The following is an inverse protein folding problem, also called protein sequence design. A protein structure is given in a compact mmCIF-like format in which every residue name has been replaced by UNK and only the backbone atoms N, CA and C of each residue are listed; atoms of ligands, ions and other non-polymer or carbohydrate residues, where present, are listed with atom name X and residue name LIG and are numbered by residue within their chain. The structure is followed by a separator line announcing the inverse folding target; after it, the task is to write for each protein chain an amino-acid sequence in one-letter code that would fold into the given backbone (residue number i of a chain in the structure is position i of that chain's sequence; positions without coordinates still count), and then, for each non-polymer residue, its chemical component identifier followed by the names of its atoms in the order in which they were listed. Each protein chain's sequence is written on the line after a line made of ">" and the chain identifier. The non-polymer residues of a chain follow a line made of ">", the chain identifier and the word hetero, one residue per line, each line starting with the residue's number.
data_IF_073510806123
#
_entry.id   IF_073510806123
#
_cell.length_a   1.000
_cell.length_b   1.000
_cell.length_c   1.000
_cell.angle_alpha   90.00
_cell.angle_beta   90.00
_cell.angle_gamma   90.00
#
_symmetry.space_group_name_H-M   'P 1'
#
loop_
_entity.id
_entity.type
_entity.pdbx_description
1 polymer ?
#
# COMPACT_ATOMS: atom_id res chain seq x y z
N UNK A 1 52.36 -34.57 -5.97
CA UNK A 1 51.46 -34.12 -4.96
C UNK A 1 51.96 -32.39 -4.96
N UNK A 2 50.77 -31.11 -5.05
CA UNK A 2 50.77 -30.36 -5.62
C UNK A 2 49.52 -29.72 -4.61
N UNK A 3 50.06 -29.09 -3.58
CA UNK A 3 49.30 -28.45 -2.24
C UNK A 3 49.08 -27.52 -2.90
N UNK A 4 47.56 -27.05 -3.15
CA UNK A 4 47.01 -25.81 -3.19
C UNK A 4 46.38 -25.34 -2.34
N UNK A 5 47.52 -23.71 -2.02
CA UNK A 5 47.11 -23.15 -0.63
C UNK A 5 45.80 -22.16 -1.15
N UNK A 6 44.86 -22.48 -0.77
CA UNK A 6 43.82 -21.33 -0.81
C UNK A 6 43.99 -20.14 0.09
N UNK A 7 44.68 -19.37 -0.20
CA UNK A 7 44.44 -18.30 0.36
C UNK A 7 43.08 -17.17 0.54
N UNK A 8 42.08 -17.65 1.31
CA UNK A 8 41.01 -16.74 1.48
C UNK A 8 41.50 -15.68 2.13
N UNK A 9 41.67 -14.33 1.37
CA UNK A 9 41.82 -12.85 1.82
C UNK A 9 40.50 -12.37 2.24
N UNK A 10 40.62 -12.42 3.77
CA UNK A 10 39.40 -12.17 4.36
C UNK A 10 39.40 -10.87 4.37
N UNK A 11 39.09 -9.81 3.25
CA UNK A 11 38.61 -8.81 3.24
C UNK A 11 37.49 -8.37 4.18
N UNK A 12 38.53 -8.12 5.75
CA UNK A 12 37.37 -7.28 7.08
C UNK A 12 37.93 -5.75 6.53
N UNK A 13 36.90 -5.50 5.69
CA UNK A 13 36.72 -4.22 5.25
C UNK A 13 35.82 -3.88 6.49
N UNK A 14 36.64 -3.13 7.44
CA UNK A 14 36.40 -2.49 8.61
C UNK A 14 35.27 -0.90 7.69
N UNK A 15 34.28 -1.26 8.05
CA UNK A 15 33.26 -0.36 7.10
C UNK A 15 33.34 0.59 8.59
N UNK A 16 34.26 1.69 8.42
CA UNK A 16 34.78 2.70 8.85
C UNK A 16 33.25 3.49 9.06
N UNK A 17 32.88 3.11 10.19
CA UNK A 17 31.13 4.45 10.52
C UNK A 17 31.42 5.74 9.63
N UNK A 18 30.55 5.90 8.61
CA UNK A 18 30.92 7.25 7.87
C UNK A 18 29.95 7.82 9.26
N UNK A 19 30.74 9.12 9.82
CA UNK A 19 30.14 9.58 10.80
C UNK A 19 29.51 11.34 10.09
N UNK A 20 28.51 10.74 10.11
CA UNK A 20 27.37 12.05 9.71
C UNK A 20 27.51 13.52 10.12
N UNK A 21 27.60 14.20 8.95
CA UNK A 21 27.81 15.90 10.13
C UNK A 21 26.85 16.27 10.63
N UNK A 22 26.78 17.38 12.24
CA UNK A 22 25.48 17.43 12.53
C UNK A 22 24.74 18.80 11.93
N UNK A 23 23.71 17.90 10.83
CA UNK A 23 22.66 19.06 10.78
C UNK A 23 21.74 19.92 10.93
N UNK A 24 22.17 21.24 12.12
CA UNK A 24 21.54 21.62 12.08
C UNK A 24 20.00 21.79 11.57
N UNK A 25 19.21 21.79 12.58
CA UNK A 25 17.43 21.97 11.81
C UNK A 25 17.06 23.64 11.84
N UNK A 26 16.42 24.27 10.51
CA UNK A 26 16.51 25.16 10.37
C UNK A 26 15.43 25.86 11.61
N UNK A 27 16.11 26.91 12.36
CA UNK A 27 15.29 27.56 13.42
C UNK A 27 14.10 27.77 13.46
N UNK A 28 13.34 28.63 12.48
CA UNK A 28 12.26 29.24 11.78
C UNK A 28 11.09 27.90 11.91
N UNK A 29 11.94 26.74 11.75
CA UNK A 29 11.01 25.26 11.53
C UNK A 29 10.55 24.55 12.88
N UNK A 30 11.97 25.02 13.53
CA UNK A 30 12.17 24.11 15.36
C UNK A 30 11.45 24.75 16.20
N UNK A 31 12.23 26.71 16.50
CA UNK A 31 11.52 27.49 17.37
C UNK A 31 10.04 27.51 17.95
N UNK A 32 9.53 27.10 19.11
CA UNK A 32 8.49 27.13 19.37
C UNK A 32 7.85 28.51 19.13
N UNK A 33 8.18 29.41 19.13
CA UNK A 33 8.04 30.67 19.05
C UNK A 33 7.76 31.22 17.48
N UNK A 34 8.60 30.45 16.55
CA UNK A 34 7.98 30.59 15.16
C UNK A 34 6.89 30.07 14.86
N UNK A 35 6.20 31.24 13.65
CA UNK A 35 4.77 30.83 13.23
C UNK A 35 5.13 29.83 11.84
N UNK A 36 6.24 29.18 11.77
CA UNK A 36 6.41 28.11 10.46
C UNK A 36 6.90 26.76 11.83
N UNK A 37 6.88 26.57 13.04
CA UNK A 37 7.21 25.64 13.79
C UNK A 37 6.20 24.11 13.48
N UNK A 38 6.93 23.43 12.74
CA UNK A 38 6.14 22.11 12.48
C UNK A 38 5.88 20.91 13.44
N UNK A 39 6.03 21.32 14.72
CA UNK A 39 5.74 20.58 15.77
C UNK A 39 6.38 19.42 16.17
N UNK A 40 6.46 18.72 17.89
CA UNK A 40 7.71 18.05 17.66
C UNK A 40 7.18 16.87 18.74
N UNK A 41 5.64 16.71 18.14
CA UNK A 41 4.87 14.81 18.38
C UNK A 41 5.25 14.23 17.09
N UNK A 42 6.09 13.22 17.13
CA UNK A 42 6.05 12.46 16.12
C UNK A 42 5.39 11.00 16.53
N UNK A 43 4.84 10.88 17.88
CA UNK A 43 3.78 9.77 17.86
C UNK A 43 2.78 9.80 18.52
N UNK A 44 1.58 9.63 17.55
CA UNK A 44 0.09 10.08 18.07
C UNK A 44 -0.08 8.40 18.66
N UNK A 45 -1.36 9.11 19.74
CA UNK A 45 -1.52 7.50 20.58
C UNK A 45 -3.27 7.76 19.76
N UNK A 46 -4.17 6.56 20.55
CA UNK A 46 -5.04 6.11 19.73
C UNK A 46 -6.26 7.41 19.59
N UNK A 47 -5.74 7.88 21.01
CA UNK A 47 -6.67 8.96 21.37
C UNK A 47 -6.43 9.97 20.32
N UNK A 48 -5.35 10.60 20.13
CA UNK A 48 -4.56 11.62 19.18
C UNK A 48 -4.92 11.31 17.98
N UNK A 49 -5.08 9.69 17.54
CA UNK A 49 -5.50 9.80 15.83
C UNK A 49 -6.93 10.18 16.02
N UNK A 50 -8.02 9.86 17.05
CA UNK A 50 -9.00 10.29 16.60
C UNK A 50 -9.73 11.29 16.88
N UNK A 51 -9.29 12.16 17.06
CA UNK A 51 -9.12 14.04 16.87
C UNK A 51 -8.40 14.24 15.76
N UNK A 52 -7.10 13.85 15.32
CA UNK A 52 -6.87 13.90 14.02
C UNK A 52 -7.35 13.81 13.00
N UNK A 53 -7.62 12.76 12.72
CA UNK A 53 -7.94 11.79 11.45
C UNK A 53 -9.50 13.19 10.74
N UNK A 54 -10.29 13.83 11.62
CA UNK A 54 -11.62 14.74 11.20
C UNK A 54 -10.54 16.30 10.78
N UNK A 55 -9.60 16.28 11.33
CA UNK A 55 -8.69 17.87 11.56
C UNK A 55 -8.21 16.98 10.10
N UNK A 56 -7.78 15.86 9.32
CA UNK A 56 -6.67 16.06 8.15
C UNK A 56 -8.03 16.19 7.06
N UNK A 57 -9.04 15.04 7.39
CA UNK A 57 -10.41 15.36 6.07
C UNK A 57 -10.43 16.62 5.95
N UNK A 58 -11.08 17.28 7.05
CA UNK A 58 -11.42 18.67 7.09
C UNK A 58 -10.29 19.63 5.98
N UNK A 59 -9.36 19.32 6.00
CA UNK A 59 -8.06 20.29 5.73
C UNK A 59 -7.64 19.86 4.58
N UNK A 60 -8.25 18.35 4.12
CA UNK A 60 -8.23 17.79 2.74
C UNK A 60 -9.33 18.62 2.15
N UNK A 61 -10.22 18.70 2.20
CA UNK A 61 -11.54 18.99 1.73
C UNK A 61 -11.26 20.59 1.56
N UNK A 62 -10.76 21.78 2.20
CA UNK A 62 -10.50 22.56 2.33
C UNK A 62 -9.55 23.10 1.62
N UNK A 63 -8.54 22.63 1.36
CA UNK A 63 -7.44 22.94 0.57
C UNK A 63 -7.85 22.66 -0.91
N UNK A 64 -8.39 20.92 -0.96
CA UNK A 64 -9.39 21.11 -2.55
C UNK A 64 -10.06 22.53 -3.35
N UNK A 65 -11.25 22.74 -2.39
CA UNK A 65 -11.86 23.91 -2.54
C UNK A 65 -10.85 25.31 -3.02
N UNK A 66 -10.22 25.51 -2.01
CA UNK A 66 -9.33 26.48 -2.44
C UNK A 66 -8.61 26.79 -3.51
N UNK A 67 -8.20 25.31 -3.98
CA UNK A 67 -7.73 25.29 -5.53
C UNK A 67 -8.35 25.40 -6.43
N UNK A 68 -9.90 24.96 -6.19
CA UNK A 68 -11.37 25.31 -7.14
C UNK A 68 -11.78 26.78 -7.32
N UNK A 69 -11.41 27.08 -6.16
CA UNK A 69 -12.25 28.49 -6.02
C UNK A 69 -11.15 30.04 -6.97
N UNK A 70 -10.15 29.73 -6.62
CA UNK A 70 -9.30 30.27 -7.17
C UNK A 70 -9.07 30.79 -8.96
N UNK A 71 -9.44 29.70 -9.17
CA UNK A 71 -9.90 29.71 -10.61
C UNK A 71 -10.38 30.80 -11.55
N UNK A 72 -11.71 31.76 -10.45
CA UNK A 72 -12.82 32.87 -11.04
C UNK A 72 -11.46 34.11 -10.63
N UNK A 73 -10.90 33.76 -9.85
CA UNK A 73 -9.99 35.23 -8.98
C UNK A 73 -9.13 36.08 -9.55
N UNK A 74 -8.33 36.98 -9.71
CA UNK A 74 -7.36 37.74 -10.03
C UNK A 74 -6.02 37.04 -9.23
N UNK A 75 -5.05 37.68 -9.86
CA UNK A 75 -3.86 36.67 -9.20
C UNK A 75 -3.67 37.10 -8.03
N UNK A 76 -3.95 38.26 -7.58
CA UNK A 76 -3.88 39.21 -6.16
C UNK A 76 -4.83 38.74 -5.60
N UNK A 77 -6.09 38.28 -5.53
CA UNK A 77 -7.02 37.11 -4.78
C UNK A 77 -6.66 36.20 -4.64
N UNK A 78 -6.15 35.53 -5.52
CA UNK A 78 -5.80 33.73 -5.79
C UNK A 78 -4.60 33.95 -4.29
N UNK A 79 -3.16 34.62 -4.20
CA UNK A 79 -2.73 34.62 -3.15
C UNK A 79 -3.00 35.08 -2.04
N UNK A 80 -3.92 35.63 -1.57
CA UNK A 80 -4.56 36.72 -0.37
C UNK A 80 -5.34 35.11 0.16
N UNK A 81 -6.19 34.93 -0.62
CA UNK A 81 -6.98 33.40 -0.59
C UNK A 81 -6.25 32.58 -0.21
N UNK A 82 -5.30 32.05 -1.09
CA UNK A 82 -4.50 30.59 -0.37
C UNK A 82 -3.67 31.22 1.14
N UNK A 83 -3.10 32.17 0.58
CA UNK A 83 -2.38 32.51 2.18
C UNK A 83 -3.19 32.34 3.60
N UNK A 84 -4.53 33.02 3.39
CA UNK A 84 -5.36 32.85 4.37
C UNK A 84 -6.05 31.70 4.67
N UNK A 85 -6.15 30.51 3.47
CA UNK A 85 -6.31 28.95 3.94
C UNK A 85 -5.67 28.65 4.34
N UNK A 86 -3.92 28.37 3.95
CA UNK A 86 -3.19 27.84 4.84
C UNK A 86 -2.54 27.78 5.88
N UNK A 87 -2.57 29.57 6.26
CA UNK A 87 -2.87 29.56 7.41
C UNK A 87 -4.15 29.20 8.82
N UNK A 88 -5.35 29.00 8.16
CA UNK A 88 -6.13 28.83 8.82
C UNK A 88 -5.55 27.00 9.15
N UNK A 89 -5.55 26.31 8.10
CA UNK A 89 -5.43 24.99 7.99
C UNK A 89 -3.86 24.55 8.95
N UNK A 90 -3.06 25.50 8.75
CA UNK A 90 -2.10 25.46 9.97
C UNK A 90 -2.01 25.63 11.29
N UNK A 91 -2.84 26.71 11.39
CA UNK A 91 -3.42 26.98 12.79
C UNK A 91 -4.45 26.09 13.52
N UNK A 92 -5.29 25.24 12.74
CA UNK A 92 -5.93 24.50 13.03
C UNK A 92 -5.13 22.84 13.57
N UNK A 93 -4.11 22.87 12.86
CA UNK A 93 -3.38 21.72 13.13
C UNK A 93 -2.51 22.29 14.43
N UNK A 94 -2.01 23.71 14.90
CA UNK A 94 -1.48 24.28 15.90
C UNK A 94 -1.44 23.97 17.49
N UNK A 95 -2.32 23.79 17.56
CA UNK A 95 -2.66 23.23 18.70
C UNK A 95 -2.65 21.58 19.93
N UNK A 96 -2.16 20.96 18.30
CA UNK A 96 -2.04 19.40 19.13
C UNK A 96 -0.06 19.24 18.74
N UNK A 97 0.75 20.47 18.23
CA UNK A 97 2.02 19.83 17.55
C UNK A 97 2.26 18.83 16.82
N UNK A 98 1.55 18.17 16.57
CA UNK A 98 1.72 16.95 15.23
C UNK A 98 2.74 17.15 14.23
N UNK A 99 3.43 16.41 14.42
CA UNK A 99 4.49 16.40 13.24
C UNK A 99 3.99 15.51 11.99
N UNK A 100 3.11 16.26 11.02
CA UNK A 100 2.93 15.88 9.74
C UNK A 100 3.39 16.21 8.11
N UNK A 101 3.46 15.73 7.29
CA UNK A 101 4.28 15.79 6.16
C UNK A 101 2.88 17.12 5.38
N UNK A 102 1.78 17.00 5.80
CA UNK A 102 1.08 18.02 5.57
C UNK A 102 1.52 19.32 5.95
N UNK A 103 1.30 18.92 7.11
CA UNK A 103 1.86 20.22 8.34
C UNK A 103 2.65 20.83 7.36
N UNK A 104 4.21 20.14 7.20
CA UNK A 104 5.66 20.36 6.94
C UNK A 104 5.73 21.12 5.98
N UNK A 105 4.95 20.19 4.50
CA UNK A 105 4.50 21.28 3.22
C UNK A 105 3.92 22.61 3.41
N UNK A 106 2.66 22.73 4.26
CA UNK A 106 1.96 23.78 4.26
C UNK A 106 3.12 25.07 4.80
N UNK A 107 3.79 24.64 5.85
CA UNK A 107 4.69 25.86 6.68
C UNK A 107 5.66 26.05 6.30
N UNK A 108 6.40 25.29 5.36
CA UNK A 108 7.69 25.36 4.33
C UNK A 108 7.28 26.58 3.13
N UNK A 109 5.92 26.19 2.77
CA UNK A 109 5.45 27.22 1.66
C UNK A 109 5.33 28.33 2.05
N UNK A 110 4.97 28.57 3.52
CA UNK A 110 4.64 30.18 3.90
C UNK A 110 5.86 30.70 3.93
N UNK A 111 6.94 29.68 5.01
CA UNK A 111 8.23 30.72 4.87
C UNK A 111 8.61 30.64 3.59
N UNK A 112 8.93 30.00 2.72
CA UNK A 112 9.18 30.38 1.65
C UNK A 112 8.66 31.73 0.79
N UNK A 113 7.72 31.86 0.53
CA UNK A 113 6.91 32.59 0.51
C UNK A 113 7.26 34.10 1.01
N UNK A 114 7.52 33.52 2.80
CA UNK A 114 8.01 35.28 3.38
C UNK A 114 9.13 35.45 2.89
N UNK A 115 10.26 34.72 2.46
CA UNK A 115 11.40 35.07 2.50
C UNK A 115 11.36 35.24 0.65
N UNK A 116 10.73 34.94 -0.31
CA UNK A 116 10.56 35.51 -1.52
C UNK A 116 10.13 36.99 -1.39
N UNK A 117 9.15 37.55 -0.25
CA UNK A 117 8.78 38.88 -0.49
C UNK A 117 9.81 39.68 0.53
N UNK A 118 10.54 39.25 0.95
CA UNK A 118 11.62 39.72 2.16
C UNK A 118 12.27 40.60 1.06
N UNK A 119 13.10 39.34 -0.14
CA UNK A 119 13.82 40.18 -1.03
C UNK A 119 14.03 41.01 -2.17
N UNK A 120 12.11 40.78 -2.34
CA UNK A 120 11.79 41.49 -3.59
C UNK A 120 10.38 42.56 -3.57
N UNK A 121 10.31 42.94 -4.74
CA UNK A 121 8.71 43.85 -4.32
C UNK A 121 7.37 43.28 -4.79
N UNK A 122 6.93 42.90 -3.73
CA UNK A 122 5.52 42.95 -4.04
C UNK A 122 4.24 43.19 -5.12
N UNK A 123 4.61 44.21 -5.08
CA UNK A 123 3.92 44.80 -6.53
C UNK A 123 4.30 44.46 -7.73
N UNK A 124 5.36 43.69 -7.74
CA UNK A 124 6.05 43.12 -9.56
C UNK A 124 5.11 42.23 -9.57
N UNK A 125 4.47 42.07 -10.90
CA UNK A 125 3.37 41.12 -11.30
C UNK A 125 4.11 39.63 -11.23
N UNK A 126 5.39 39.75 -11.28
CA UNK A 126 6.65 38.22 -11.59
C UNK A 126 6.65 37.53 -10.25
N UNK A 127 6.89 38.74 -9.29
CA UNK A 127 6.82 38.21 -7.84
C UNK A 127 5.22 37.25 -7.48
N UNK A 128 4.18 38.27 -7.40
CA UNK A 128 2.94 37.78 -7.21
C UNK A 128 2.25 36.53 -7.90
N UNK A 129 2.88 36.32 -9.36
CA UNK A 129 2.87 35.11 -10.14
C UNK A 129 3.95 33.70 -9.21
N UNK A 130 5.10 34.21 -8.84
CA UNK A 130 6.02 33.47 -8.35
C UNK A 130 5.69 32.61 -7.01
N UNK A 131 4.35 33.66 -6.18
CA UNK A 131 4.10 33.23 -4.90
C UNK A 131 3.28 32.33 -5.21
N UNK A 132 2.00 32.77 -6.09
CA UNK A 132 1.09 31.76 -6.49
C UNK A 132 1.57 30.87 -7.00
N UNK A 133 2.57 30.55 -7.53
CA UNK A 133 2.95 28.92 -8.56
C UNK A 133 3.36 28.36 -6.87
N UNK A 134 4.47 28.86 -5.51
CA UNK A 134 4.65 28.27 -4.72
C UNK A 134 3.69 27.56 -3.80
N UNK A 135 2.71 28.87 -3.79
CA UNK A 135 1.65 28.27 -3.19
C UNK A 135 0.64 27.15 -3.75
N UNK A 136 0.49 26.66 -4.90
CA UNK A 136 -0.48 26.45 -5.31
C UNK A 136 -0.03 25.01 -5.66
N UNK A 137 1.63 25.15 -5.67
CA UNK A 137 2.73 23.40 -5.41
C UNK A 137 2.59 22.91 -3.88
N UNK A 138 2.91 24.04 -3.25
CA UNK A 138 2.60 23.66 -1.83
C UNK A 138 1.53 22.92 -1.33
N UNK A 139 0.03 23.10 -1.76
CA UNK A 139 -0.92 22.76 -1.09
C UNK A 139 -0.94 21.51 -2.10
N UNK A 140 -0.44 21.15 -3.21
CA UNK A 140 -0.37 19.76 -4.29
C UNK A 140 0.73 19.17 -3.55
N UNK A 141 1.53 19.34 -2.98
CA UNK A 141 2.08 18.61 -1.63
C UNK A 141 1.58 18.11 -0.64
N UNK A 142 1.26 18.82 -0.08
CA UNK A 142 0.64 18.79 1.04
C UNK A 142 -0.76 17.62 0.82
N UNK A 143 -1.52 17.91 0.08
CA UNK A 143 -2.74 17.18 -0.16
C UNK A 143 -2.15 15.44 -0.74
N UNK A 144 -1.03 15.32 -1.37
CA UNK A 144 -0.35 14.01 -1.33
C UNK A 144 -0.07 13.55 -0.69
N UNK A 145 0.88 14.21 0.52
CA UNK A 145 1.09 13.51 1.75
C UNK A 145 0.16 12.99 2.47
N UNK A 146 -1.25 14.09 2.32
CA UNK A 146 -2.34 13.47 3.26
C UNK A 146 -2.38 11.51 3.31
N UNK A 147 -2.41 11.43 2.05
CA UNK A 147 -2.79 10.21 2.05
C UNK A 147 -1.81 8.99 2.99
N UNK A 148 -0.37 9.32 3.07
CA UNK A 148 0.68 8.92 4.15
C UNK A 148 0.35 9.29 5.23
N UNK A 149 0.26 10.41 5.78
CA UNK A 149 -0.99 10.11 6.83
C UNK A 149 -1.95 9.65 7.39
N UNK A 150 -2.88 9.49 6.90
CA UNK A 150 -3.47 8.82 7.18
C UNK A 150 -3.28 7.19 7.54
N UNK A 151 -2.56 6.43 6.51
CA UNK A 151 -2.06 5.25 6.10
C UNK A 151 -1.40 5.31 7.33
N UNK A 152 -0.42 5.80 8.08
CA UNK A 152 0.51 6.46 9.11
C UNK A 152 -0.38 5.71 10.42
N UNK A 153 -1.54 6.33 10.55
CA UNK A 153 -2.43 6.11 11.89
C UNK A 153 -3.27 4.94 11.90
N UNK A 154 -3.62 4.87 10.74
CA UNK A 154 -4.08 3.32 10.56
C UNK A 154 -3.19 2.31 11.05
N UNK A 155 -1.49 2.39 10.79
CA UNK A 155 -0.84 1.23 11.11
C UNK A 155 -0.44 1.70 12.83
N UNK A 156 -0.81 2.64 13.36
CA UNK A 156 -0.32 2.86 14.70
C UNK A 156 -1.81 2.10 15.28
N UNK A 157 -2.97 2.50 14.88
CA UNK A 157 -4.04 1.83 15.52
C UNK A 157 -4.29 0.26 15.54
N UNK A 158 -3.41 -0.25 15.23
CA UNK A 158 -2.94 -1.79 14.71
C UNK A 158 -1.81 -2.51 15.89
N UNK A 159 -1.99 -1.12 16.58
CA UNK A 159 -0.69 -1.80 17.85
C UNK A 159 0.53 -1.44 17.56
N UNK A 160 1.09 -1.16 15.97
CA UNK A 160 2.68 -0.59 16.05
C UNK A 160 3.03 0.75 16.43
N UNK A 161 3.19 0.40 17.62
CA UNK A 161 3.23 1.77 18.78
C UNK A 161 4.33 2.60 18.15
N UNK A 162 4.91 2.46 17.05
CA UNK A 162 6.15 3.55 16.66
C UNK A 162 6.23 3.10 15.06
N UNK A 163 5.70 3.84 13.86
CA UNK A 163 6.27 4.23 12.81
C UNK A 163 6.87 5.00 12.20
N UNK A 164 8.18 5.13 11.72
CA UNK A 164 8.86 5.86 11.29
C UNK A 164 8.28 6.71 10.35
N UNK A 165 8.80 8.28 10.22
CA UNK A 165 8.04 8.91 9.07
C UNK A 165 8.87 8.81 7.89
N UNK A 166 8.96 8.35 6.49
CA UNK A 166 10.17 9.09 5.92
C UNK A 166 10.21 10.24 5.20
N UNK A 167 10.90 10.86 6.22
CA UNK A 167 11.48 11.76 5.98
C UNK A 167 12.17 12.52 4.56
N UNK A 168 13.15 11.64 4.41
CA UNK A 168 13.38 11.02 2.45
C UNK A 168 12.83 10.98 1.57
N UNK A 169 11.70 10.29 1.51
CA UNK A 169 10.90 10.41 0.71
C UNK A 169 9.88 11.59 0.79
N UNK A 170 9.81 12.14 1.27
CA UNK A 170 8.99 13.40 1.42
C UNK A 170 9.96 15.02 0.90
N UNK A 171 11.52 15.12 1.84
CA UNK A 171 12.46 15.48 1.50
C UNK A 171 12.78 16.07 -0.51
N UNK A 172 12.37 14.51 -0.92
CA UNK A 172 12.21 14.48 -2.76
C UNK A 172 11.94 15.12 -3.00
N UNK A 173 9.92 15.07 -2.87
CA UNK A 173 9.31 15.40 -3.34
C UNK A 173 9.21 16.71 -3.27
N UNK A 174 9.21 17.28 -1.69
CA UNK A 174 9.36 18.45 -1.41
C UNK A 174 10.36 19.75 -2.43
N UNK A 175 11.76 19.31 -2.17
CA UNK A 175 12.54 19.49 -3.22
C UNK A 175 12.41 19.67 -4.02
N UNK A 176 12.01 18.88 -5.04
CA UNK A 176 11.46 18.72 -6.92
C UNK A 176 10.60 19.54 -7.02
N UNK A 177 9.10 19.14 -6.15
CA UNK A 177 8.38 20.59 -5.80
C UNK A 177 8.66 22.10 -6.05
N UNK A 178 9.64 22.13 -5.09
CA UNK A 178 9.72 23.55 -4.98
C UNK A 178 10.82 24.28 -5.70
N UNK A 179 11.93 23.01 -5.84
CA UNK A 179 13.02 23.97 -6.81
C UNK A 179 12.44 24.28 -8.64
N UNK A 180 11.36 23.42 -8.81
CA UNK A 180 10.98 23.68 -9.88
C UNK A 180 9.44 24.95 -9.90
N UNK A 181 9.57 25.32 -8.78
CA UNK A 181 7.94 26.54 -8.52
C UNK A 181 9.43 27.70 -8.54
N UNK A 182 10.73 27.41 -7.85
CA UNK A 182 12.00 28.65 -7.84
C UNK A 182 12.16 29.22 -8.54
N UNK A 183 12.58 27.70 -10.09
CA UNK A 183 13.10 28.38 -11.13
C UNK A 183 13.15 29.80 -12.09
N UNK A 184 11.71 30.02 -11.98
CA UNK A 184 10.91 31.26 -12.55
C UNK A 184 11.25 32.86 -11.31
N UNK A 185 11.88 32.57 -10.39
CA UNK A 185 12.58 33.68 -9.91
C UNK A 185 13.17 34.22 -10.73
N UNK A 186 13.42 35.72 -11.34
CA UNK A 186 13.87 36.10 -11.46
C UNK A 186 15.12 37.15 -11.48
N UNK A 187 14.25 37.86 -9.87
CA UNK A 187 15.37 38.23 -9.11
C UNK A 187 16.23 37.22 -8.19
N UNK A 188 17.69 37.55 -8.48
CA UNK A 188 18.71 36.49 -8.67
C UNK A 188 19.14 36.05 -6.92
N UNK A 189 18.82 37.68 -6.33
CA UNK A 189 18.62 37.47 -4.58
C UNK A 189 18.32 36.81 -4.21
N UNK A 190 16.46 36.96 -4.23
CA UNK A 190 15.42 36.09 -3.86
C UNK A 190 15.48 34.34 -4.50
N UNK A 191 15.90 34.13 -6.13
CA UNK A 191 16.24 32.95 -6.12
C UNK A 191 17.41 32.19 -5.46
N UNK A 192 18.38 32.86 -4.84
CA UNK A 192 19.43 32.48 -4.03
C UNK A 192 19.02 31.86 -2.88
N UNK A 193 18.41 32.72 -2.37
CA UNK A 193 17.50 32.48 -0.80
C UNK A 193 16.84 31.54 -0.76
N UNK A 194 16.12 31.07 -1.41
CA UNK A 194 15.22 30.09 -1.16
C UNK A 194 15.70 29.23 -2.15
N UNK A 195 16.52 28.93 -3.09
CA UNK A 195 17.09 27.67 -3.38
C UNK A 195 18.35 27.46 -1.59
N UNK A 196 18.88 28.11 -1.11
CA UNK A 196 19.81 27.69 0.05
C UNK A 196 18.56 26.64 0.91
N UNK A 197 17.24 28.01 1.35
CA UNK A 197 16.56 27.20 2.51
C UNK A 197 15.59 25.70 1.96
N UNK A 198 15.62 25.93 1.03
CA UNK A 198 15.33 24.53 -0.10
C UNK A 198 16.13 23.47 0.64
N UNK A 199 17.30 23.58 0.06
CA UNK A 199 18.69 22.48 0.58
C UNK A 199 18.86 22.32 1.94
N UNK A 200 18.75 23.27 3.00
CA UNK A 200 18.72 23.05 4.36
C UNK A 200 17.97 22.70 4.78
N UNK A 201 16.53 22.35 4.84
CA UNK A 201 15.73 21.94 4.88
C UNK A 201 15.58 20.50 3.78
N UNK A 202 15.68 20.10 2.93
CA UNK A 202 16.31 18.65 2.11
C UNK A 202 17.23 18.04 3.24
N UNK A 203 18.34 19.19 3.24
CA UNK A 203 19.72 18.41 4.17
C UNK A 203 19.01 17.93 5.57
N UNK A 204 18.13 18.70 6.06
CA UNK A 204 17.83 18.05 7.72
C UNK A 204 17.11 17.15 7.37
N UNK A 205 16.21 16.82 6.69
CA UNK A 205 15.03 15.82 6.32
C UNK A 205 15.81 14.73 6.04
N UNK A 206 16.38 14.78 5.42
CA UNK A 206 17.73 13.18 5.05
C UNK A 206 18.67 12.87 6.51
N UNK A 207 18.98 13.97 6.93
CA UNK A 207 20.01 13.61 7.90
C UNK A 207 18.95 12.96 9.41
N UNK A 208 17.64 13.14 9.43
CA UNK A 208 17.12 12.57 10.52
C UNK A 208 16.45 11.60 9.77
N UNK A 209 16.34 11.22 8.92
CA UNK A 209 15.47 9.88 8.35
C UNK A 209 16.08 8.09 8.76
N UNK A 210 15.53 7.74 8.47
CA UNK A 210 16.07 6.29 8.96
C UNK A 210 17.16 5.41 8.34
N UNK A 211 16.68 6.40 6.79
CA UNK A 211 18.21 5.80 5.96
C UNK A 211 19.87 6.97 5.96
N UNK A 212 19.35 7.75 6.52
CA UNK A 212 20.52 8.84 6.81
C UNK A 212 21.51 8.57 6.23
N UNK A 213 22.37 7.07 6.35
CA UNK A 213 23.72 6.31 6.57
C UNK A 213 23.56 6.26 5.05
N UNK A 214 22.52 5.71 4.32
CA UNK A 214 22.76 5.47 2.90
C UNK A 214 22.39 6.34 1.85
N UNK A 215 21.68 7.53 2.53
CA UNK A 215 22.55 8.90 2.04
C UNK A 215 23.20 9.75 2.45
N UNK A 216 24.57 8.78 3.13
CA UNK A 216 25.58 9.84 3.77
C UNK A 216 26.14 11.07 2.62
N UNK A 217 25.89 10.03 1.56
CA UNK A 217 27.10 10.87 0.65
C UNK A 217 26.80 12.26 -0.11
N UNK A 218 25.04 12.28 0.13
CA UNK A 218 24.67 13.63 -0.42
C UNK A 218 23.98 14.52 0.42
N UNK A 219 23.75 13.94 2.48
CA UNK A 219 24.03 14.65 3.16
C UNK A 219 25.56 15.47 3.45
N UNK A 220 26.65 14.75 3.37
CA UNK A 220 27.65 15.77 3.47
C UNK A 220 27.81 16.61 2.60
N UNK A 221 27.26 16.54 1.21
CA UNK A 221 28.07 17.45 0.34
C UNK A 221 26.74 18.28 0.04
N UNK A 222 25.69 18.55 0.41
CA UNK A 222 24.99 19.53 0.77
C UNK A 222 25.51 20.54 2.03
N UNK A 223 25.38 19.93 2.99
CA UNK A 223 26.50 20.49 4.46
C UNK A 223 27.67 21.20 4.38
N UNK A 224 28.25 20.47 3.52
CA UNK A 224 29.66 21.31 3.15
C UNK A 224 29.56 22.39 2.29
N UNK A 225 28.48 21.83 0.98
CA UNK A 225 28.58 23.78 0.45
C UNK A 225 27.93 24.35 1.08
N UNK A 226 26.55 24.17 2.04
CA UNK A 226 26.04 25.52 2.56
C UNK A 226 26.96 26.00 3.89
N UNK A 227 27.86 25.26 4.46
CA UNK A 227 28.55 25.54 5.34
C UNK A 227 29.79 26.54 5.06
N UNK A 228 30.06 26.20 3.78
CA UNK A 228 31.04 27.24 3.14
C UNK A 228 30.40 28.94 2.57
N UNK A 229 29.06 28.47 2.14
CA UNK A 229 27.96 30.02 1.60
C UNK A 229 27.80 30.71 3.16
N UNK A 230 27.39 31.92 2.71
CA UNK A 230 26.82 32.82 3.54
C UNK A 230 24.96 32.81 3.25
N UNK A 231 23.98 32.78 4.46
CA UNK A 231 23.02 32.54 4.52
C UNK A 231 22.16 33.70 3.84
N UNK A 232 22.41 34.52 3.67
CA UNK A 232 22.36 35.76 2.95
C UNK A 232 22.24 36.46 1.53
N UNK A 233 21.43 36.56 0.95
CA UNK A 233 22.55 37.21 0.03
C UNK A 233 23.30 38.68 -0.26
N UNK A 234 24.21 38.69 -0.77
CA UNK A 234 25.02 39.78 -1.53
C UNK A 234 24.40 41.01 -1.93
N UNK A 235 24.62 42.10 -1.96
CA UNK A 235 23.70 43.24 -2.62
C UNK A 235 24.64 43.31 -4.17
N UNK A 236 25.03 42.25 -4.55
CA UNK A 236 26.29 42.15 -5.56
C UNK A 236 25.34 40.87 -6.57
N UNK A 237 24.56 40.85 -7.65
CA UNK A 237 23.68 40.02 -8.35
C UNK A 237 24.63 38.83 -9.28
N UNK A 238 25.97 39.12 -9.46
CA UNK A 238 26.74 38.54 -9.80
C UNK A 238 27.01 37.32 -9.23
N UNK A 239 27.47 37.57 -7.81
CA UNK A 239 27.45 36.46 -6.65
C UNK A 239 26.59 35.96 -6.23
N UNK A 240 24.91 36.59 -6.37
CA UNK A 240 23.96 35.58 -6.48
C UNK A 240 23.77 34.45 -7.47
N UNK A 241 23.91 35.09 -9.03
CA UNK A 241 24.30 34.20 -10.02
C UNK A 241 25.48 32.68 -9.42
N UNK A 242 26.34 33.65 -9.07
CA UNK A 242 27.23 32.77 -8.75
C UNK A 242 26.68 31.34 -7.93
N UNK A 243 26.63 31.86 -6.71
CA UNK A 243 25.92 30.76 -6.15
C UNK A 243 25.08 30.00 -6.33
N UNK A 244 23.49 31.08 -6.92
CA UNK A 244 22.80 29.71 -8.00
C UNK A 244 23.30 28.56 -8.42
N UNK A 245 24.09 28.73 -9.23
CA UNK A 245 24.58 27.78 -10.23
C UNK A 245 25.49 26.65 -9.47
N UNK A 246 25.97 27.17 -8.04
CA UNK A 246 26.49 26.02 -6.86
C UNK A 246 25.82 25.25 -6.36
N UNK A 247 24.42 25.79 -6.05
CA UNK A 247 23.17 24.82 -5.58
C UNK A 247 22.68 24.26 -6.67
N UNK A 248 22.68 25.01 -7.71
CA UNK A 248 22.16 24.05 -8.80
C UNK A 248 22.64 22.75 -9.30
N UNK A 249 23.85 22.18 -8.83
CA UNK A 249 24.84 21.18 -8.64
C UNK A 249 24.45 20.46 -8.01
N UNK A 250 24.11 20.97 -6.73
CA UNK A 250 23.46 19.92 -5.40
C UNK A 250 22.30 19.68 -6.23
N UNK A 251 21.05 20.16 -6.68
CA UNK A 251 20.13 19.54 -7.05
C UNK A 251 20.16 18.61 -7.90
N UNK A 252 21.02 17.96 -8.95
CA UNK A 252 20.99 16.65 -9.42
C UNK A 252 21.74 15.76 -8.41
N UNK A 253 22.46 16.06 -7.49
CA UNK A 253 22.80 14.92 -6.53
C UNK A 253 21.58 14.68 -6.02
N UNK A 254 20.38 15.45 -5.31
CA UNK A 254 19.38 15.21 -4.46
C UNK A 254 18.19 14.31 -5.35
N UNK A 255 18.35 14.50 -6.69
CA UNK A 255 17.78 14.05 -7.80
C UNK A 255 17.82 12.46 -7.90
N UNK A 256 19.40 12.30 -7.78
CA UNK A 256 19.68 11.12 -7.98
C UNK A 256 19.55 10.29 -6.74
N UNK A 257 19.27 10.86 -5.50
CA UNK A 257 18.73 10.12 -3.98
C UNK A 257 17.69 9.35 -4.63
N UNK A 258 16.46 9.86 -5.12
CA UNK A 258 15.41 9.42 -5.47
C UNK A 258 15.29 7.50 -6.48
N UNK A 259 16.76 7.40 -7.11
CA UNK A 259 16.94 6.48 -7.08
C UNK A 259 16.99 5.34 -6.33
N UNK A 260 18.04 5.87 -5.46
CA UNK A 260 18.72 4.77 -4.00
C UNK A 260 17.73 4.88 -3.35
N UNK A 261 16.77 5.70 -2.92
CA UNK A 261 15.33 5.25 -1.99
C UNK A 261 14.31 4.24 -3.03
N UNK A 262 14.47 4.39 -3.94
CA UNK A 262 13.34 4.10 -5.00
C UNK A 262 14.30 2.15 -4.83
N UNK A 263 15.06 1.73 -4.59
CA UNK A 263 15.71 0.34 -4.77
C UNK A 263 16.07 0.12 -3.11
N UNK A 264 15.74 1.09 -1.86
CA UNK A 264 15.68 0.68 -0.94
C UNK A 264 14.22 -0.06 -0.48
N UNK A 265 13.55 0.88 -0.96
CA UNK A 265 12.10 0.74 -1.33
C UNK A 265 11.70 -0.78 -1.92
N UNK A 266 12.13 -1.21 -2.87
CA UNK A 266 12.28 -2.66 -3.69
C UNK A 266 12.84 -3.61 -2.60
N UNK A 267 14.07 -3.47 -1.91
CA UNK A 267 14.70 -3.85 -1.27
C UNK A 267 13.37 -4.69 0.11
N UNK A 268 13.41 -3.38 0.46
CA UNK A 268 12.07 -3.96 2.01
C UNK A 268 11.07 -4.61 1.16
N UNK A 269 10.57 -4.29 0.26
CA UNK A 269 9.17 -4.92 -0.04
C UNK A 269 9.60 -6.59 -0.63
N UNK A 270 11.15 -7.00 -1.06
CA UNK A 270 10.85 -7.93 -1.57
C UNK A 270 11.22 -8.81 0.23
N UNK A 271 12.02 -8.10 1.36
CA UNK A 271 12.14 -8.67 2.27
C UNK A 271 10.85 -8.82 3.15
N UNK A 272 10.12 -7.76 2.76
CA UNK A 272 8.66 -8.00 3.66
C UNK A 272 8.12 -9.22 3.10
N UNK A 273 7.95 -9.09 1.68
CA UNK A 273 7.12 -10.35 0.77
C UNK A 273 7.74 -12.04 1.17
N UNK A 274 8.60 -12.44 1.65
CA UNK A 274 9.85 -13.44 1.80
C UNK A 274 9.53 -13.82 3.05
N UNK A 275 9.28 -12.83 4.01
CA UNK A 275 8.99 -12.76 5.32
C UNK A 275 7.34 -13.41 5.31
N UNK A 276 6.59 -12.62 4.68
CA UNK A 276 5.22 -13.16 5.05
C UNK A 276 5.17 -14.75 4.36
N UNK A 277 5.88 -15.10 3.40
CA UNK A 277 5.91 -16.40 3.12
C UNK A 277 6.30 -17.22 3.36
N UNK A 278 7.34 -17.06 4.65
CA UNK A 278 7.94 -17.69 5.52
C UNK A 278 6.70 -17.74 6.62
N UNK A 279 5.88 -16.80 6.96
CA UNK A 279 5.08 -17.22 7.92
C UNK A 279 4.00 -17.83 7.65
N UNK A 280 3.42 -17.50 6.15
CA UNK A 280 2.45 -18.64 5.62
C UNK A 280 2.80 -19.86 5.76
N UNK A 281 4.62 -20.66 5.37
CA UNK A 281 4.95 -21.34 5.40
C UNK A 281 5.02 -22.33 6.91
N UNK A 282 4.90 -21.70 7.23
CA UNK A 282 5.05 -22.33 8.95
C UNK A 282 3.43 -21.90 9.96
N UNK A 283 2.81 -21.68 8.79
CA UNK A 283 1.41 -20.98 9.40
C UNK A 283 0.70 -22.76 8.63
N UNK A 284 1.01 -22.88 7.39
CA UNK A 284 0.95 -23.88 7.13
C UNK A 284 1.18 -25.41 7.78
N UNK A 285 2.50 -25.26 8.12
CA UNK A 285 3.01 -26.52 9.09
C UNK A 285 2.26 -26.95 9.75
N UNK A 286 2.00 -25.58 10.91
CA UNK A 286 1.19 -25.97 12.13
C UNK A 286 -0.23 -26.35 12.02
N UNK A 287 -0.54 -26.13 10.98
CA UNK A 287 -2.35 -26.48 10.17
C UNK A 287 -2.25 -27.53 10.19
N UNK A 288 -1.10 -28.42 9.66
CA UNK A 288 -0.97 -29.89 8.79
C UNK A 288 -0.32 -30.56 9.21
N UNK A 289 -0.62 -31.56 10.20
CA UNK A 289 0.07 -32.77 10.74
C UNK A 289 0.78 -33.65 9.68
N UNK A 290 1.49 -33.59 9.09
CA UNK A 290 1.92 -34.19 7.78
C UNK A 290 2.71 -35.68 8.14
N UNK A 291 2.00 -36.68 7.57
CA UNK A 291 2.71 -37.97 8.34
C UNK A 291 2.80 -38.80 7.38
N UNK A 292 4.08 -39.70 7.36
CA UNK A 292 4.80 -40.72 6.06
C UNK A 292 3.86 -41.47 6.44
N UNK A 293 3.04 -41.87 5.18
CA UNK A 293 1.72 -42.69 4.37
C UNK A 293 1.04 -42.65 4.33
N UNK A 294 0.45 -41.47 4.63
CA UNK A 294 -0.55 -40.33 4.39
C UNK A 294 -0.86 -39.64 2.91
N UNK A 295 -2.83 -39.85 2.36
CA UNK A 295 -2.59 -39.84 1.34
C UNK A 295 -2.96 -38.73 0.86
N UNK A 296 -2.24 -37.60 0.10
CA UNK A 296 -2.82 -36.07 -0.33
C UNK A 296 -2.44 -35.95 -1.47
N UNK A 297 -2.90 -35.13 -1.95
CA UNK A 297 -3.11 -34.31 -3.34
C UNK A 297 -2.03 -33.09 -3.53
N UNK A 298 -1.35 -33.75 -4.84
CA UNK A 298 -0.25 -32.56 -5.43
C UNK A 298 -1.03 -31.55 -6.28
N UNK A 299 -1.07 -30.28 -6.20
CA UNK A 299 -1.94 -29.55 -6.68
C UNK A 299 -1.25 -28.21 -7.81
N UNK A 300 0.24 -28.96 -7.84
CA UNK A 300 0.88 -28.79 -8.75
C UNK A 300 0.10 -27.67 -10.14
N UNK A 301 -0.36 -28.62 -10.97
CA UNK A 301 -1.41 -28.55 -12.27
C UNK A 301 -2.98 -28.59 -11.30
N UNK A 302 -3.37 -27.64 -11.58
CA UNK A 302 -4.86 -27.34 -10.94
C UNK A 302 -5.89 -27.85 -11.73
N UNK A 303 -5.46 -28.89 -13.34
CA UNK A 303 -6.62 -29.31 -13.42
C UNK A 303 -6.23 -30.68 -13.72
N UNK A 304 -5.49 -31.30 -13.17
CA UNK A 304 -4.98 -32.93 -12.89
C UNK A 304 -4.23 -32.41 -11.61
N UNK A 305 -4.87 -32.74 -10.64
CA UNK A 305 -4.66 -33.09 -9.56
C UNK A 305 -3.89 -34.51 -9.03
N UNK A 306 -3.14 -34.40 -8.36
CA UNK A 306 -2.40 -35.91 -8.38
C UNK A 306 -2.67 -36.85 -7.31
N UNK A 307 -2.74 -37.82 -6.93
CA UNK A 307 -3.64 -38.29 -5.43
C UNK A 307 -1.87 -39.23 -5.36
N UNK A 308 -1.21 -38.93 -4.26
CA UNK A 308 0.17 -39.46 -3.62
C UNK A 308 -0.08 -40.26 -2.23
N UNK A 309 1.28 -40.45 -2.08
CA UNK A 309 1.74 -41.06 -0.25
C UNK A 309 2.28 -40.26 -0.11
N UNK A 310 2.46 -39.71 0.88
CA UNK A 310 3.84 -39.16 1.58
C UNK A 310 4.77 -40.20 1.81
N UNK A 311 5.79 -40.26 1.51
CA UNK A 311 7.35 -40.81 1.28
C UNK A 311 8.12 -40.28 2.67
N UNK A 312 8.41 -39.06 2.07
CA UNK A 312 9.50 -38.57 2.96
C UNK A 312 9.05 -37.08 3.03
N UNK A 313 9.38 -36.45 4.71
CA UNK A 313 8.46 -35.13 4.96
C UNK A 313 9.81 -34.78 4.89
N UNK A 314 10.44 -33.20 4.37
CA UNK A 314 11.12 -32.24 4.50
C UNK A 314 11.01 -30.59 5.03
N UNK A 315 11.59 -29.88 4.99
CA UNK A 315 11.62 -28.77 5.60
C UNK A 315 10.64 -28.01 4.88
N UNK A 316 10.26 -27.71 3.49
CA UNK A 316 9.73 -26.84 2.78
C UNK A 316 9.19 -27.86 1.66
N UNK A 317 9.26 -28.92 1.39
CA UNK A 317 8.99 -30.40 0.74
C UNK A 317 8.40 -31.44 1.06
N UNK A 318 7.64 -32.00 0.11
CA UNK A 318 6.84 -33.33 0.96
C UNK A 318 7.42 -34.60 -0.80
N UNK A 319 8.33 -35.65 -0.56
CA UNK A 319 8.22 -36.34 -1.79
C UNK A 319 6.97 -37.15 -1.41
N UNK A 320 6.49 -37.24 -2.51
CA UNK A 320 4.74 -38.12 -2.73
C UNK A 320 5.15 -39.23 -3.97
N UNK A 321 4.55 -40.33 -3.35
CA UNK A 321 5.23 -41.78 -4.24
C UNK A 321 3.49 -41.78 -4.77
N UNK A 322 3.55 -41.34 -6.27
CA UNK A 322 2.19 -42.00 -6.92
C UNK A 322 1.83 -43.09 -7.00
N UNK A 323 0.54 -43.80 -7.85
CA UNK A 323 0.21 -44.98 -8.07
C UNK A 323 1.00 -45.46 -8.87
N UNK A 324 1.34 -44.98 -10.23
CA UNK A 324 2.39 -45.72 -11.14
C UNK A 324 3.93 -46.22 -10.54
N UNK A 325 4.05 -45.92 -9.35
CA UNK A 325 5.16 -46.29 -8.37
C UNK A 325 6.27 -45.19 -8.99
N UNK A 326 5.99 -43.92 -9.62
CA UNK A 326 6.85 -42.82 -9.41
C UNK A 326 6.97 -42.14 -8.44
N UNK A 327 8.10 -40.92 -8.50
CA UNK A 327 8.23 -40.30 -7.22
C UNK A 327 8.10 -38.61 -7.72
N UNK A 328 7.09 -37.81 -6.78
CA UNK A 328 7.59 -36.31 -7.42
C UNK A 328 7.83 -35.60 -6.10
N UNK A 329 8.52 -34.78 -6.10
CA UNK A 329 9.00 -33.25 -4.99
C UNK A 329 8.14 -32.45 -5.07
N UNK A 330 7.19 -31.94 -4.41
CA UNK A 330 6.26 -30.84 -4.26
C UNK A 330 6.56 -30.00 -2.79
N UNK A 331 6.24 -28.87 -3.11
CA UNK A 331 6.64 -27.68 -1.98
C UNK A 331 4.96 -27.91 -1.08
N UNK A 332 5.40 -27.80 0.48
CA UNK A 332 3.85 -27.82 1.07
C UNK A 332 2.83 -26.99 0.31
N UNK A 333 3.24 -25.76 0.32
CA UNK A 333 1.98 -24.97 -0.05
C UNK A 333 1.23 -25.71 -0.94
N UNK A 334 1.50 -26.21 -2.24
CA UNK A 334 0.78 -27.00 -3.28
C UNK A 334 0.47 -28.32 -2.71
N UNK A 335 0.29 -28.69 -1.44
CA UNK A 335 -0.49 -29.75 -1.27
C UNK A 335 -1.83 -29.69 -0.94
N UNK A 336 -2.80 -30.87 -1.16
CA UNK A 336 -4.14 -30.63 -0.48
C UNK A 336 -4.78 -32.14 0.14
N UNK A 337 -5.22 -32.16 1.40
CA UNK A 337 -5.80 -32.57 2.25
C UNK A 337 -6.39 -33.21 2.10
N UNK A 338 -6.58 -34.99 2.00
CA UNK A 338 -7.81 -35.62 1.86
C UNK A 338 -9.11 -36.33 2.99
N UNK A 339 -8.86 -35.05 3.95
CA UNK A 339 -9.16 -35.04 4.87
C UNK A 339 -9.92 -33.53 5.78
N UNK A 340 -10.83 -33.39 6.67
CA UNK A 340 -10.67 -31.72 7.26
C UNK A 340 -12.24 -30.94 6.87
N UNK A 341 -12.21 -29.70 7.45
CA UNK A 341 -13.15 -29.21 6.99
C UNK A 341 -12.79 -27.42 7.46
N UNK A 342 -12.84 -26.84 6.20
CA UNK A 342 -12.72 -25.62 6.23
C UNK A 342 -14.22 -24.64 5.74
N UNK A 343 -14.55 -23.53 6.49
CA UNK A 343 -15.39 -22.86 6.57
C UNK A 343 -16.88 -23.51 6.30
N UNK A 344 -16.93 -24.43 6.94
CA UNK A 344 -17.98 -25.66 7.58
C UNK A 344 -18.21 -26.23 6.07
N UNK A 345 -17.67 -26.27 5.05
CA UNK A 345 -17.18 -27.58 3.78
C UNK A 345 -16.22 -28.40 4.20
N UNK A 346 -16.94 -29.75 4.36
CA UNK A 346 -15.49 -30.92 4.79
C UNK A 346 -15.19 -31.34 3.40
N UNK A 347 -14.02 -32.43 3.50
CA UNK A 347 -14.00 -33.21 2.91
C UNK A 347 -14.97 -34.58 2.43
N UNK A 348 -15.63 -35.05 1.17
CA UNK A 348 -17.04 -35.79 1.20
C UNK A 348 -17.83 -35.27 1.01
N UNK A 349 -18.00 -33.56 1.01
CA UNK A 349 -19.84 -33.16 1.06
C UNK A 349 -19.77 -32.91 -0.59
N UNK A 350 -21.20 -32.64 -0.61
CA UNK A 350 -22.00 -32.14 -2.13
C UNK A 350 -21.83 -31.55 -2.23
N UNK A 351 -21.86 -30.32 -3.44
CA UNK A 351 -21.57 -28.98 -3.61
C UNK A 351 -22.13 -29.10 -5.04
N UNK A 352 -22.48 -27.73 -5.33
CA UNK A 352 -23.04 -27.80 -6.66
C UNK A 352 -21.63 -26.14 -7.09
N UNK A 353 -21.08 -25.96 -8.64
CA UNK A 353 -20.74 -25.23 -8.93
C UNK A 353 -21.32 -23.69 -9.13
N UNK A 354 -21.00 -22.68 -9.14
CA UNK A 354 -21.48 -21.36 -9.27
C UNK A 354 -20.21 -20.82 -10.51
N UNK A 355 -21.07 -21.49 -11.77
CA UNK A 355 -20.27 -20.56 -12.96
C UNK A 355 -20.22 -19.16 -13.00
N UNK A 356 -19.52 -18.47 -13.81
CA UNK A 356 -19.65 -16.77 -13.88
C UNK A 356 -21.20 -17.09 -14.57
N UNK A 357 -21.07 -17.45 -15.27
CA UNK A 357 -22.67 -17.38 -16.62
C UNK A 357 -23.72 -18.01 -15.91
N UNK A 358 -23.59 -18.27 -14.93
CA UNK A 358 -24.91 -19.32 -14.41
C UNK A 358 -25.99 -20.39 -15.08
N UNK A 359 -24.90 -21.04 -15.97
CA UNK A 359 -25.29 -21.72 -16.55
C UNK A 359 -23.97 -23.37 -16.22
N UNK A 360 -25.01 -24.69 -15.95
CA UNK A 360 -24.20 -25.57 -15.68
C UNK A 360 -23.64 -25.68 -14.60
N UNK A 361 -24.53 -26.03 -13.14
CA UNK A 361 -24.76 -26.20 -12.17
C UNK A 361 -24.33 -27.86 -11.81
N UNK A 362 -23.33 -28.19 -12.09
CA UNK A 362 -22.88 -29.62 -11.99
C UNK A 362 -22.51 -30.01 -10.50
N UNK A 363 -23.14 -30.67 -10.00
CA UNK A 363 -22.73 -31.71 -8.97
C UNK A 363 -21.21 -32.38 -8.30
N UNK A 364 -20.39 -31.58 -7.61
CA UNK A 364 -19.39 -31.91 -7.30
C UNK A 364 -19.39 -32.43 -5.48
N UNK A 365 -18.29 -33.30 -5.36
CA UNK A 365 -17.88 -33.87 -4.30
C UNK A 365 -16.12 -32.87 -4.24
N UNK A 366 -16.08 -32.69 -2.60
CA UNK A 366 -15.32 -32.14 -1.59
C UNK A 366 -14.12 -33.14 -1.91
N UNK A 367 -13.11 -33.26 -2.95
CA UNK A 367 -12.24 -34.39 -2.23
C UNK A 367 -11.07 -34.30 -1.45
N UNK A 368 -10.65 -32.81 -1.20
CA UNK A 368 -9.44 -32.61 -0.65
C UNK A 368 -9.30 -30.94 -0.59
N UNK A 369 -8.97 -30.49 0.10
CA UNK A 369 -8.84 -28.95 0.37
C UNK A 369 -7.21 -28.77 0.60
N UNK A 370 -6.80 -27.91 0.12
CA UNK A 370 -5.51 -27.22 -0.08
C UNK A 370 -5.44 -26.53 1.03
N UNK A 371 -3.54 -26.11 1.00
CA UNK A 371 -2.78 -25.86 2.19
C UNK A 371 -3.52 -24.04 2.38
N UNK A 372 -4.29 -23.10 0.97
CA UNK A 372 -4.46 -22.50 1.11
C UNK A 372 -5.86 -22.01 1.33
N UNK A 373 -6.51 -22.63 1.81
CA UNK A 373 -8.21 -23.42 2.32
C UNK A 373 -8.71 -23.52 0.59
N UNK A 374 -8.29 -24.01 -0.08
CA UNK A 374 -9.44 -23.79 -1.36
C UNK A 374 -9.71 -25.49 -0.99
N UNK A 375 -10.53 -25.79 -2.26
CA UNK A 375 -11.15 -27.41 -2.26
C UNK A 375 -10.45 -28.02 -3.87
N UNK A 376 -10.58 -28.97 -3.26
CA UNK A 376 -10.14 -30.21 -4.92
C UNK A 376 -11.26 -30.74 -4.62
N UNK A 377 -12.08 -30.70 -5.84
CA UNK A 377 -13.06 -30.83 -6.53
C UNK A 377 -13.41 -32.45 -7.12
N UNK A 378 -14.18 -32.69 -7.08
CA UNK A 378 -14.38 -34.55 -8.20
C UNK A 378 -16.49 -33.91 -9.18
N UNK A 379 -16.15 -33.89 -10.15
CA UNK A 379 -17.54 -33.85 -10.65
C UNK A 379 -18.38 -34.56 -10.43
N UNK A 380 -19.00 -34.74 -9.84
CA UNK A 380 -20.00 -35.72 -10.16
C UNK A 380 -21.31 -36.67 -11.29
N UNK A 381 -21.60 -35.54 -12.07
CA UNK A 381 -22.49 -35.31 -13.46
C UNK A 381 -21.71 -34.07 -14.51
N UNK A 382 -22.54 -34.30 -15.86
CA UNK A 382 -21.99 -33.05 -16.88
C UNK A 382 -20.37 -33.75 -17.44
N UNK A 383 -19.82 -33.34 -18.27
CA UNK A 383 -19.24 -33.81 -19.79
C UNK A 383 -17.81 -33.80 -18.88
N UNK A 384 -17.74 -33.44 -17.20
CA UNK A 384 -16.69 -33.57 -16.93
C UNK A 384 -16.70 -35.28 -15.78
N UNK A 385 -17.70 -35.86 -15.79
CA UNK A 385 -17.64 -36.58 -14.41
C UNK A 385 -16.98 -37.12 -14.38
N UNK A 386 -16.36 -37.56 -12.55
CA UNK A 386 -14.95 -37.91 -12.48
C UNK A 386 -13.75 -37.53 -12.51
N UNK A 387 -13.71 -36.47 -13.49
CA UNK A 387 -12.63 -35.28 -13.71
C UNK A 387 -12.44 -34.82 -11.94
N UNK A 388 -11.25 -34.46 -11.72
CA UNK A 388 -10.84 -33.79 -10.29
C UNK A 388 -10.08 -32.40 -10.73
N UNK A 389 -10.32 -30.96 -10.27
CA UNK A 389 -9.91 -29.98 -10.40
C UNK A 389 -9.52 -29.29 -8.92
N UNK A 390 -8.47 -28.40 -8.89
CA UNK A 390 -8.33 -27.88 -7.39
C UNK A 390 -8.65 -26.32 -7.71
N UNK A 391 -8.64 -25.79 -6.24
CA UNK A 391 -8.36 -24.12 -6.47
C UNK A 391 -9.79 -23.00 -6.17
N UNK A 392 -10.44 -23.86 -6.19
CA UNK A 392 -12.08 -23.72 -5.93
C UNK A 392 -11.74 -22.95 -4.51
N UNK A 393 -13.03 -21.71 -4.67
CA UNK A 393 -12.68 -21.19 -3.41
C UNK A 393 -14.46 -21.27 -2.56
N UNK A 394 -14.86 -20.95 -1.46
CA UNK A 394 -15.71 -21.13 -0.63
C UNK A 394 -17.42 -20.46 -1.67
N UNK A 395 -16.48 -19.26 -2.06
CA UNK A 395 -17.54 -17.88 -3.05
C UNK A 395 -18.06 -18.95 -4.23
N UNK A 396 -17.73 -19.81 -4.36
CA UNK A 396 -18.11 -20.09 -5.86
C UNK A 396 -18.79 -21.62 -5.95
N UNK A 397 -19.06 -22.53 -4.36
CA UNK A 397 -19.58 -23.18 -4.07
C UNK A 397 -21.05 -22.78 -3.33
N UNK A 398 -22.13 -23.86 -3.90
CA UNK A 398 -23.39 -24.37 -3.02
C UNK A 398 -23.41 -24.77 -2.29
N UNK A 399 -23.99 -24.96 -0.94
CA UNK A 399 -24.46 -25.99 -0.18
C UNK A 399 -25.56 -26.89 -1.05
N UNK A 400 -25.49 -28.25 -0.65
CA UNK A 400 -26.71 -29.56 -1.42
C UNK A 400 -27.39 -29.58 0.59
N UNK A 401 -27.28 -28.81 1.17
CA UNK A 401 -28.13 -29.25 2.78
C UNK A 401 -28.04 -27.79 3.47
N UNK A 402 -28.99 -27.73 4.16
CA UNK A 402 -29.19 -26.63 5.02
C UNK A 402 -30.55 -25.94 4.86
N UNK A 403 -30.83 -24.52 5.12
CA UNK A 403 -31.41 -23.76 5.10
C UNK A 403 -31.09 -22.22 4.88
N UNK A 404 -32.14 -21.02 4.47
CA UNK A 404 -31.29 -20.15 4.15
C UNK A 404 -33.27 -19.40 4.64
N UNK A 405 -33.62 -18.90 5.59
CA UNK A 405 -34.49 -18.20 6.39
C UNK A 405 -35.74 -19.23 6.17
N UNK A 406 -36.63 -19.51 5.07
CA UNK A 406 -37.74 -20.53 5.63
C UNK A 406 -37.67 -21.33 4.41
N UNK A 407 -36.59 -21.07 3.14
CA UNK A 407 -36.68 -22.29 2.69
C UNK A 407 -35.24 -23.28 2.52
N UNK A 408 -35.42 -24.28 2.34
CA UNK A 408 -34.60 -25.23 2.70
C UNK A 408 -34.54 -25.85 1.17
N UNK A 409 -33.11 -26.92 1.13
CA UNK A 409 -32.79 -27.85 -0.02
C UNK A 409 -33.61 -29.24 0.15
N UNK A 410 -34.68 -29.46 -0.68
CA UNK A 410 -35.46 -30.11 -1.33
C UNK A 410 -36.85 -29.87 -1.33
N UNK A 411 -36.84 -28.47 -0.97
CA UNK A 411 -38.22 -27.46 -0.82
C UNK A 411 -38.84 -27.75 -2.74
N UNK A 412 -40.03 -28.03 -2.54
CA UNK A 412 -40.79 -27.74 -3.66
C UNK A 412 -41.40 -26.08 -3.77
N UNK A 413 -40.90 -25.77 -4.73
CA UNK A 413 -40.88 -24.09 -4.71
C UNK A 413 -41.50 -23.69 -6.00
N UNK A 414 -42.67 -22.79 -5.94
CA UNK A 414 -43.12 -22.48 -7.45
C UNK A 414 -42.27 -21.07 -7.92
N UNK A 415 -41.50 -21.11 -8.98
CA UNK A 415 -40.69 -19.70 -8.96
C UNK A 415 -41.53 -19.04 -10.28
N UNK A 416 -41.97 -17.42 -9.29
CA UNK A 416 -42.99 -16.64 -10.01
C UNK A 416 -42.22 -15.95 -11.25
N UNK A 417 -40.99 -15.79 -11.27
CA UNK A 417 -40.69 -15.30 -12.38
C UNK A 417 -41.00 -15.91 -13.68
N UNK A 418 -40.94 -17.50 -13.65
CA UNK A 418 -40.81 -18.52 -14.92
C UNK A 418 -41.72 -18.88 -15.00
N UNK A 419 -42.97 -18.99 -14.08
CA UNK A 419 -44.13 -19.40 -13.91
C UNK A 419 -43.80 -21.29 -14.17
N UNK A 420 -43.19 -21.94 -13.19
CA UNK A 420 -42.66 -23.56 -13.37
C UNK A 420 -42.24 -23.62 -11.58
N UNK A 421 -42.87 -25.33 -11.22
CA UNK A 421 -42.25 -25.57 -10.41
C UNK A 421 -40.80 -26.30 -10.29
N UNK A 422 -40.51 -25.93 -9.30
CA UNK A 422 -38.72 -26.17 -8.88
C UNK A 422 -38.57 -27.18 -7.70
N UNK A 423 -37.27 -27.73 -7.68
CA UNK A 423 -36.92 -28.45 -6.18
C UNK A 423 -35.56 -27.08 -5.82
N UNK A 424 -35.93 -26.75 -5.21
CA UNK A 424 -34.16 -26.26 -4.36
C UNK A 424 -33.13 -27.25 -4.55
N UNK A 425 -31.90 -27.43 -4.77
CA UNK A 425 -31.11 -27.88 -4.91
C UNK A 425 -30.14 -27.81 -4.12
N UNK A 426 -29.51 -26.30 -4.24
CA UNK A 426 -28.56 -25.80 -3.31
C UNK A 426 -28.81 -24.68 -3.19
N UNK A 427 -27.83 -23.86 -1.99
CA UNK A 427 -28.01 -22.87 -1.52
C UNK A 427 -26.72 -22.32 -1.23
N UNK A 428 -26.29 -20.76 -2.03
CA UNK A 428 -25.21 -20.41 -2.62
C UNK A 428 -24.65 -19.40 -1.41
N UNK A 429 -23.59 -19.08 -1.15
CA UNK A 429 -22.88 -18.31 -0.34
C UNK A 429 -23.42 -16.87 -0.15
N UNK A 430 -24.40 -16.11 -0.49
CA UNK A 430 -25.03 -14.88 -0.55
C UNK A 430 -26.64 -15.25 -0.14
N UNK A 431 -26.73 -16.79 0.47
CA UNK A 431 -28.08 -17.12 0.59
C UNK A 431 -29.06 -17.32 -0.48
N UNK A 432 -28.89 -16.61 -1.99
CA UNK A 432 -29.54 -17.49 -3.06
C UNK A 432 -30.05 -18.29 -3.22
N UNK A 433 -30.64 -19.20 -3.98
CA UNK A 433 -30.97 -20.81 -4.01
C UNK A 433 -30.81 -20.98 -5.83
N UNK A 434 -30.55 -22.44 -5.64
CA UNK A 434 -30.15 -23.26 -6.63
C UNK A 434 -31.28 -23.84 -6.92
N UNK A 435 -32.04 -24.01 -8.23
CA UNK A 435 -33.44 -24.91 -8.62
C UNK A 435 -33.27 -25.69 -9.67
N UNK A 436 -33.94 -26.29 -9.31
CA UNK A 436 -34.01 -27.78 -10.65
C UNK A 436 -35.37 -27.83 -11.24
N UNK A 437 -35.76 -27.46 -12.25
CA UNK A 437 -36.99 -26.90 -12.49
C UNK A 437 -37.31 -29.12 -12.62
N UNK A 438 -38.92 -29.13 -12.15
CA UNK A 438 -39.85 -30.24 -12.07
C UNK A 438 -40.73 -29.95 -13.11
N UNK A 439 -41.11 -28.63 -14.43
CA UNK A 439 -42.02 -28.81 -14.97
C UNK A 439 -41.42 -27.41 -16.42
N UNK A 440 -42.46 -27.47 -17.00
CA UNK A 440 -42.02 -26.27 -17.96
C UNK A 440 -40.76 -27.14 -19.30
N UNK A 441 -40.28 -25.80 -19.77
CA UNK A 441 -39.83 -26.02 -20.50
C UNK A 441 -38.11 -26.03 -20.78
N UNK A 442 -37.54 -25.66 -19.32
CA UNK A 442 -36.40 -26.10 -18.69
C UNK A 442 -36.05 -27.41 -17.33
N UNK A 443 -37.45 -28.35 -17.89
CA UNK A 443 -37.88 -29.91 -16.61
C UNK A 443 -36.24 -30.30 -16.94
N UNK A 444 -36.14 -30.34 -15.59
CA UNK A 444 -34.40 -31.16 -15.29
C UNK A 444 -32.82 -30.56 -14.89
N UNK A 445 -33.37 -29.33 -15.77
CA UNK A 445 -32.49 -28.18 -16.00
C UNK A 445 -31.88 -27.55 -14.36
N UNK A 446 -30.86 -27.13 -14.61
CA UNK A 446 -30.51 -26.14 -12.97
C UNK A 446 -30.47 -24.47 -13.49
N UNK A 447 -30.94 -24.20 -12.47
CA UNK A 447 -30.11 -22.47 -12.95
C UNK A 447 -30.00 -22.09 -10.98
N UNK A 448 -29.09 -21.00 -10.96
CA UNK A 448 -28.81 -20.11 -9.61
C UNK A 448 -29.57 -19.13 -9.85
N UNK A 449 -28.83 -17.94 -8.59
CA UNK A 449 -29.26 -16.70 -8.12
C UNK A 449 -30.84 -16.24 -7.86
N UNK A 450 -31.24 -17.35 -7.98
CA UNK A 450 -32.55 -16.90 -7.21
C UNK A 450 -32.81 -16.37 -6.01
N UNK A 451 -33.08 -15.34 -5.77
CA UNK A 451 -34.01 -14.66 -4.05
C UNK A 451 -35.25 -15.47 -3.77
N UNK A 452 -35.33 -15.48 -2.25
CA UNK A 452 -36.37 -15.66 -1.89
C UNK A 452 -38.23 -15.21 -2.27
N UNK A 453 -37.45 -14.16 -2.62
CA UNK A 453 -39.02 -12.49 -3.33
C UNK A 453 -39.34 -13.74 -4.39
N UNK A 454 -38.70 -14.28 -4.99
CA UNK A 454 -39.32 -15.12 -6.26
C UNK A 454 -40.12 -16.55 -5.56
N UNK A 455 -39.87 -17.26 -5.29
CA UNK A 455 -40.36 -18.08 -4.97
C UNK A 455 -41.41 -18.54 -3.91
N UNK A 456 -41.97 -19.59 -4.19
CA UNK A 456 -43.26 -19.46 -2.84
C UNK A 456 -43.01 -21.12 -3.14
N UNK A 457 -42.95 -21.71 -1.48
CA UNK A 457 -43.01 -22.96 -1.33
C UNK A 457 -44.45 -23.91 -0.86
N UNK A 458 -44.76 -25.18 -2.18
CA UNK A 458 -45.35 -25.62 -2.20
C UNK A 458 -45.12 -26.83 -1.10
N UNK A 459 -46.86 -26.74 -0.71
CA UNK A 459 -46.80 -27.83 0.49
C UNK A 459 -47.18 -28.80 0.23
#
# INVERSE_FOLDING_TARGET
>A
MKLLILSTVLFIGNAMAKDLPPVQAPRELTETSSEFAEGTITRLSAADVDIFIPYAQNAQSVLNKALEDIRSMTVQQQVKHLTAVIKAVVRNSGQKNYQTFMRFSLNRTLFLVQELVKETDWATSGTVENVLNIQVKGIELALRFYESDLAYQRRANQGKETVALNHAAFANDFGRTMLTATQNVLDASAQYRLLYKILEMINWDFSRDQYAIELSDTIVEIYTTLYSMDENPTANDADSVQNIRRLNTLIASVEKTSGVLNEIARKNGEELSERQRELEREAIRQRLPLKQGQAIFNVTNQNSPLLGVIHEIRKDTVVLKYSDNTYGTVAITQLGYTTGCVKDICVGDKLFNMPANNQDHNSMKVVGITADDKFVLQYLDGEYTNEIYSGWTAQVLSKTTGCSGQLCVNDTVFNMKNKFQAKIVGIQPDGNYILQYLDGEYTGERGGGWTAEYLTKIK
#
